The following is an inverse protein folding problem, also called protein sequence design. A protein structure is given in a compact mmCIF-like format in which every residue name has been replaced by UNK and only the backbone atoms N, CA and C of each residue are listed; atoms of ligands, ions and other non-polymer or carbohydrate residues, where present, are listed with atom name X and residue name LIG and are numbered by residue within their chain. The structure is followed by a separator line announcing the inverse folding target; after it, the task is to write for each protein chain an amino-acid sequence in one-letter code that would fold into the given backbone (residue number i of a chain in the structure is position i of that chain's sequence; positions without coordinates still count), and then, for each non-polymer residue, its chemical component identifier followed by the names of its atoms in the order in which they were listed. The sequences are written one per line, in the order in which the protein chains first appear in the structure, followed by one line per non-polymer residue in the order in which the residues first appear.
data_IF_740315785911
#
_entry.id   IF_740315785911
#
_cell.length_a   1.000
_cell.length_b   1.000
_cell.length_c   1.000
_cell.angle_alpha   90.00
_cell.angle_beta   90.00
_cell.angle_gamma   90.00
#
_symmetry.space_group_name_H-M   'P 1'
#
loop_
_entity.id
_entity.type
_entity.pdbx_description
1 polymer ?
#
# COMPACT_ATOMS: atom_id res chain seq x y z
N UNK A 1 -15.86 0.09 -6.04
CA UNK A 1 -17.06 -0.21 -7.01
C UNK A 1 -17.50 -2.17 -6.92
N UNK A 2 -18.90 -2.08 -7.16
CA UNK A 2 -18.97 -3.93 -7.03
C UNK A 2 -18.50 -4.64 -8.46
N UNK A 3 -17.78 -6.13 -8.18
CA UNK A 3 -17.53 -6.82 -9.38
C UNK A 3 -18.72 -6.70 -10.78
N UNK A 4 -19.88 -6.84 -9.63
CA UNK A 4 -21.27 -7.03 -10.78
C UNK A 4 -21.92 -6.22 -10.98
N UNK A 5 -21.30 -5.04 -10.54
CA UNK A 5 -21.85 -3.62 -11.34
C UNK A 5 -23.73 -3.38 -10.28
N UNK A 6 -24.23 -4.59 -8.96
CA UNK A 6 -25.57 -5.02 -9.00
C UNK A 6 -25.40 -4.55 -7.44
N UNK A 7 -24.21 -4.92 -6.91
CA UNK A 7 -24.80 -4.45 -5.56
C UNK A 7 -23.60 -3.10 -4.80
N UNK A 8 -23.71 -2.16 -4.43
CA UNK A 8 -22.89 -1.06 -4.30
C UNK A 8 -22.66 -1.17 -2.82
N UNK A 9 -21.45 -1.57 -2.28
CA UNK A 9 -20.85 -1.23 -0.84
C UNK A 9 -20.20 0.03 -0.19
N UNK A 10 -20.53 0.24 0.96
CA UNK A 10 -20.04 1.30 1.17
C UNK A 10 -18.62 1.29 1.25
N UNK A 11 -17.73 2.12 0.65
CA UNK A 11 -16.27 1.68 1.59
C UNK A 11 -15.84 1.99 2.27
N UNK A 12 -15.62 3.34 2.86
CA UNK A 12 -15.50 4.53 3.73
C UNK A 12 -16.13 5.02 4.67
N UNK A 13 -16.89 5.57 5.72
CA UNK A 13 -17.41 6.06 6.31
C UNK A 13 -17.71 7.94 6.37
N UNK A 14 -16.30 8.28 6.13
CA UNK A 14 -16.09 9.75 6.03
C UNK A 14 -15.22 9.98 4.59
N UNK A 15 -15.67 10.95 3.97
CA UNK A 15 -14.83 11.39 2.89
C UNK A 15 -13.14 11.78 2.94
N UNK A 16 -13.25 11.99 4.28
CA UNK A 16 -11.45 12.32 4.55
C UNK A 16 -10.95 11.32 5.15
N UNK A 17 -11.33 9.68 4.74
CA UNK A 17 -10.65 8.42 5.06
C UNK A 17 -10.54 7.78 3.36
N UNK A 18 -11.25 8.51 2.88
CA UNK A 18 -11.66 8.03 1.37
C UNK A 18 -10.39 8.99 0.70
N UNK A 19 -10.00 10.13 0.93
CA UNK A 19 -8.92 11.04 0.06
C UNK A 19 -7.85 10.96 0.89
N UNK A 20 -7.74 10.32 2.22
CA UNK A 20 -6.39 10.13 2.70
C UNK A 20 -6.08 8.22 1.67
N UNK A 21 -7.15 7.39 2.13
CA UNK A 21 -6.57 6.19 0.98
C UNK A 21 -6.13 6.41 -0.23
N UNK A 22 -7.16 6.92 -1.06
CA UNK A 22 -6.89 7.64 -2.42
C UNK A 22 -5.21 8.14 -2.72
N UNK A 23 -4.83 8.97 -1.85
CA UNK A 23 -3.79 9.80 -1.72
C UNK A 23 -2.55 8.92 -1.73
N UNK A 24 -2.67 8.01 -0.80
CA UNK A 24 -2.26 7.15 -0.66
C UNK A 24 -1.45 6.21 -1.80
N UNK A 25 -3.30 5.57 -2.43
CA UNK A 25 -3.04 4.63 -3.59
C UNK A 25 -1.96 5.41 -4.73
N UNK A 26 -2.48 6.46 -4.83
CA UNK A 26 -1.65 7.49 -5.65
C UNK A 26 -0.59 7.62 -5.49
N UNK A 27 0.15 7.76 -4.56
CA UNK A 27 1.34 8.31 -4.15
C UNK A 27 2.24 6.58 -4.69
N UNK A 28 2.06 6.07 -4.44
CA UNK A 28 2.73 4.66 -4.89
C UNK A 28 2.92 4.82 -6.66
N UNK A 29 2.40 5.21 -7.27
CA UNK A 29 2.08 5.84 -8.52
C UNK A 29 2.84 7.27 -9.45
N UNK A 30 2.54 8.02 -8.14
CA UNK A 30 2.65 9.79 -9.36
C UNK A 30 3.94 10.32 -8.07
N UNK A 31 4.49 9.53 -7.19
CA UNK A 31 5.97 10.24 -6.78
C UNK A 31 6.91 9.98 -7.62
N UNK A 32 8.39 11.13 -7.23
CA UNK A 32 9.26 10.66 -8.00
C UNK A 32 9.95 9.75 -7.62
N UNK A 33 9.90 8.98 -6.44
CA UNK A 33 10.79 8.12 -5.54
C UNK A 33 9.49 7.08 -5.44
N UNK A 34 9.68 5.85 -6.28
CA UNK A 34 8.48 4.91 -6.18
C UNK A 34 9.17 3.66 -6.73
N UNK A 35 8.88 2.30 -5.99
CA UNK A 35 9.21 1.35 -6.56
C UNK A 35 9.05 0.82 -8.07
N UNK A 36 10.27 0.43 -8.47
CA UNK A 36 10.25 0.14 -9.88
C UNK A 36 9.12 -0.70 -10.33
N UNK A 37 8.32 -1.83 -9.68
CA UNK A 37 7.69 -2.83 -9.98
C UNK A 37 6.66 -3.12 -9.13
N UNK A 38 5.61 -3.85 -9.28
CA UNK A 38 4.85 -4.69 -8.22
C UNK A 38 5.82 -5.93 -7.60
N UNK A 39 6.12 -5.92 -6.54
CA UNK A 39 6.62 -6.89 -5.48
C UNK A 39 5.91 -7.97 -5.13
N UNK A 40 5.83 -9.03 -5.97
CA UNK A 40 5.13 -10.27 -5.56
C UNK A 40 5.80 -10.38 -4.07
N UNK A 41 4.71 -10.92 -2.95
CA UNK A 41 5.54 -11.01 -1.43
C UNK A 41 4.60 -12.40 -1.20
N UNK A 42 5.17 -12.77 0.00
CA UNK A 42 4.60 -14.54 -0.05
C UNK A 42 4.68 -13.76 1.65
N UNK A 43 3.37 -14.63 2.74
CA UNK A 43 2.99 -14.13 4.39
C UNK A 43 4.13 -13.86 5.13
N UNK A 44 5.32 -14.46 4.67
CA UNK A 44 6.63 -14.26 5.70
C UNK A 44 7.08 -12.82 5.73
N UNK A 45 6.98 -12.52 4.20
CA UNK A 45 7.54 -10.94 3.68
C UNK A 45 6.69 -10.44 4.35
N UNK A 46 5.01 -10.16 4.25
CA UNK A 46 3.89 -9.63 4.84
C UNK A 46 4.21 -9.18 5.96
N UNK A 47 4.18 -10.32 6.97
CA UNK A 47 4.67 -10.34 8.56
C UNK A 47 5.72 -10.02 9.39
N UNK A 48 6.92 -9.74 8.29
CA UNK A 48 7.73 -8.73 8.57
C UNK A 48 7.65 -7.33 8.12
N UNK A 49 6.40 -7.08 7.31
CA UNK A 49 6.28 -5.30 6.86
C UNK A 49 5.45 -5.13 8.28
N UNK A 50 4.02 -6.24 8.44
CA UNK A 50 3.54 -5.91 9.74
C UNK A 50 4.06 -5.39 11.12
N UNK A 51 5.37 -5.90 11.39
CA UNK A 51 6.24 -5.73 12.40
C UNK A 51 7.12 -4.77 12.38
N UNK A 52 7.46 -4.15 11.17
CA UNK A 52 8.45 -3.28 11.24
C UNK A 52 7.91 -1.80 10.45
N UNK A 53 6.92 -1.69 10.30
CA UNK A 53 5.85 -0.46 9.89
C UNK A 53 4.50 -0.74 10.53
N UNK A 54 4.33 1.06 10.74
CA UNK A 54 2.77 1.46 11.04
C UNK A 54 2.17 1.03 9.73
N UNK A 55 1.02 0.23 10.34
CA UNK A 55 -0.24 0.34 9.22
C UNK A 55 -0.66 1.61 9.62
N UNK A 56 -1.46 2.13 8.55
CA UNK A 56 -2.58 3.66 8.54
C UNK A 56 -3.68 3.12 8.66
N UNK A 57 -4.22 4.08 9.27
CA UNK A 57 -5.72 3.89 10.09
C UNK A 57 -6.78 3.71 9.00
N UNK A 58 -6.27 3.84 7.13
CA UNK A 58 -7.27 3.78 6.35
C UNK A 58 -7.04 2.67 5.58
N UNK A 59 -7.78 2.27 4.79
CA UNK A 59 -7.89 1.13 3.83
C UNK A 59 -8.65 0.63 2.96
N UNK A 60 -8.56 0.09 1.84
CA UNK A 60 -9.40 -0.37 1.06
C UNK A 60 -9.97 -1.66 1.00
N UNK A 61 -10.69 -1.75 1.99
CA UNK A 61 -10.93 -3.39 2.80
C UNK A 61 -12.13 -3.84 1.57
N UNK A 62 -13.16 -2.97 0.63
CA UNK A 62 -14.61 -3.63 0.11
C UNK A 62 -13.96 -3.28 -1.53
N UNK A 63 -13.49 -3.10 -2.10
CA UNK A 63 -12.99 -2.68 -3.34
C UNK A 63 -11.21 -3.20 -4.32
N UNK A 64 -10.52 -2.85 -3.34
CA UNK A 64 -9.31 -3.63 -4.76
C UNK A 64 -8.27 -4.51 -3.23
N UNK A 65 -9.06 -4.32 -1.82
CA UNK A 65 -8.02 -5.08 -1.27
C UNK A 65 -6.70 -4.30 -0.66
N UNK A 66 -6.91 -2.87 -0.43
CA UNK A 66 -5.34 -2.54 -0.03
C UNK A 66 -5.03 -1.88 1.28
N UNK A 67 -4.24 -2.15 1.86
CA UNK A 67 -3.59 -1.80 2.99
C UNK A 67 -2.19 -1.13 3.10
N UNK A 68 -2.54 0.16 3.68
CA UNK A 68 -1.23 1.34 3.63
C UNK A 68 -0.28 0.86 4.86
N UNK A 69 0.69 1.04 4.73
CA UNK A 69 1.76 0.66 5.90
C UNK A 69 2.74 2.37 5.46
N UNK A 70 3.90 2.48 6.52
CA UNK A 70 4.49 3.59 6.93
C UNK A 70 4.94 3.79 7.94
N UNK A 71 6.00 4.45 8.42
CA UNK A 71 6.88 5.11 9.42
C UNK A 71 6.87 6.47 9.69
N UNK A 72 6.31 7.41 8.64
CA UNK A 72 6.26 8.97 8.22
C UNK A 72 4.95 9.35 7.55
N UNK A 73 4.60 10.62 7.36
CA UNK A 73 3.61 10.83 6.69
C UNK A 73 4.53 11.65 5.52
N UNK A 74 5.64 11.01 4.48
CA UNK A 74 6.03 10.91 3.78
C UNK A 74 6.31 9.97 3.36
N UNK A 75 5.72 8.81 3.84
CA UNK A 75 6.21 7.60 2.51
C UNK A 75 4.73 6.45 2.95
N UNK A 76 4.88 5.77 1.96
CA UNK A 76 3.84 4.76 2.06
C UNK A 76 4.43 3.33 1.41
N UNK A 77 3.40 2.29 1.88
CA UNK A 77 3.86 0.92 1.66
C UNK A 77 2.43 0.25 1.35
N UNK A 78 1.70 0.55 -0.19
CA UNK A 78 0.81 -0.36 -0.41
C UNK A 78 0.85 -1.65 -0.76
N UNK A 79 -0.02 -2.51 0.10
CA UNK A 79 0.35 -4.08 -0.04
C UNK A 79 -1.44 -4.21 -0.36
N UNK A 80 -1.74 -4.80 -1.94
CA UNK A 80 -2.82 -5.42 -2.21
C UNK A 80 -3.07 -6.82 -2.00
N UNK A 81 -3.63 -6.99 -1.55
CA UNK A 81 -4.26 -8.47 -0.90
C UNK A 81 -5.39 -9.11 -2.50
N UNK A 82 -4.78 -10.21 -3.04
CA UNK A 82 -5.12 -10.41 -4.44
C UNK A 82 -5.20 -11.95 -3.95
N UNK A 83 -6.01 -12.08 -2.85
CA UNK A 83 -6.44 -13.29 -1.73
C UNK A 83 -5.38 -14.69 -1.31
N UNK A 84 -4.59 -15.10 -2.89
CA UNK A 84 -3.66 -16.29 -2.36
C UNK A 84 -2.20 -15.40 -2.35
N UNK A 85 -1.97 -14.43 -2.91
CA UNK A 85 -0.53 -13.86 -2.68
C UNK A 85 -1.06 -12.07 -2.75
N UNK A 86 0.18 -11.27 -2.41
CA UNK A 86 0.60 -10.36 -2.10
C UNK A 86 1.13 -9.36 -3.06
N UNK A 87 0.82 -8.47 -4.09
CA UNK A 87 1.79 -7.14 -4.30
C UNK A 87 2.12 -6.14 -2.91
N UNK A 88 3.20 -5.69 -3.85
CA UNK A 88 3.53 -4.71 -2.85
C UNK A 88 3.89 -3.65 -3.78
N UNK A 89 3.63 -2.41 -3.68
CA UNK A 89 4.66 -1.16 -4.16
C UNK A 89 4.95 0.00 -2.94
N UNK A 90 6.17 0.73 -2.81
CA UNK A 90 6.34 1.82 -1.86
C UNK A 90 6.76 2.86 -2.69
N UNK A 91 6.47 4.01 -1.90
CA UNK A 91 7.23 5.31 -2.68
C UNK A 91 7.04 6.52 -0.92
N UNK A 92 8.23 7.25 -1.34
CA UNK A 92 8.01 8.42 -0.63
C UNK A 92 8.01 9.63 -1.22
N UNK A 93 7.83 10.76 -0.67
CA UNK A 93 7.99 12.26 -1.26
C UNK A 93 9.32 12.73 -1.34
N UNK A 94 9.95 12.48 -0.53
CA UNK A 94 11.99 12.66 -0.97
C UNK A 94 12.85 11.12 -0.86
N UNK A 95 13.67 11.72 -1.37
CA UNK A 95 15.33 10.83 -1.43
C UNK A 95 15.00 9.68 -0.46
N UNK A 96 15.52 10.30 0.86
CA UNK A 96 15.74 10.10 1.61
C UNK A 96 15.06 8.61 2.80
N UNK A 97 13.64 9.62 2.42
CA UNK A 97 12.75 8.49 3.20
C UNK A 97 12.70 7.02 2.49
N UNK A 98 12.22 7.30 0.78
CA UNK A 98 12.68 6.19 0.03
C UNK A 98 13.91 5.06 0.16
N UNK A 99 15.08 5.76 0.38
CA UNK A 99 16.01 5.03 0.84
C UNK A 99 15.99 3.93 1.72
N UNK A 100 15.47 4.90 3.01
CA UNK A 100 14.87 4.16 4.42
C UNK A 100 14.55 3.07 4.00
N UNK A 101 13.18 3.31 3.51
CA UNK A 101 12.15 1.71 2.97
C UNK A 101 12.74 1.10 2.14
N UNK A 102 13.34 1.22 0.82
CA UNK A 102 14.15 0.98 -0.27
C UNK A 102 15.15 -0.64 0.62
N UNK A 103 16.02 0.38 1.64
CA UNK A 103 17.09 -0.19 2.23
C UNK A 103 16.67 -1.45 3.14
N UNK A 104 14.84 -1.57 3.78
CA UNK A 104 14.80 -2.84 4.53
C UNK A 104 13.74 -3.61 3.74
N UNK A 105 13.13 -3.16 2.43
CA UNK A 105 12.14 -3.72 1.80
C UNK A 105 12.44 -4.53 0.41
N UNK A 106 13.04 -3.43 0.12
CA UNK A 106 13.35 -3.14 -1.35
C UNK A 106 13.98 -4.87 -1.83
N UNK A 107 14.37 -5.47 -1.20
CA UNK A 107 14.78 -6.63 -1.82
C UNK A 107 13.75 -8.22 -1.45
N UNK A 108 12.79 -7.37 -0.73
CA UNK A 108 11.82 -8.72 -0.75
C UNK A 108 10.91 -8.85 -1.89
N UNK A 109 10.27 -9.66 -2.21
CA UNK A 109 9.51 -10.08 -3.36
C UNK A 109 10.39 -10.43 -4.46
N UNK A 110 9.49 -11.05 -5.25
CA UNK A 110 10.03 -11.62 -6.89
C UNK A 110 9.46 -10.23 -7.57
N UNK A 111 10.33 -10.05 -8.57
CA UNK A 111 9.66 -8.84 -10.00
C UNK A 111 9.57 -9.95 -10.91
#
# INVERSE_FOLDING_TARGET
MSKDEETWEKEFETLTDFFNAMANLQAVFGLDYTSEDFLFINEEELEFIRQNFQKKPFTFSKWIGIDFYGNSDSDVIAIFNNGTYYDMCYAATNEEDFKEIDSRIGNLGEK
#
